data_IF_280142525505
#
_entry.id   IF_280142525505
#
_cell.length_a   1.000
_cell.length_b   1.000
_cell.length_c   1.000
_cell.angle_alpha   90.00
_cell.angle_beta   90.00
_cell.angle_gamma   90.00
#
_symmetry.space_group_name_H-M   'P 1'
#
loop_
_entity.id
_entity.type
_entity.pdbx_description
1 polymer ?
#
# COMPACT_ATOMS: atom_id res chain seq x y z
N UNK A 1 -8.73 -6.09 9.28
CA UNK A 1 -9.45 -5.47 8.69
C UNK A 1 -9.72 -4.11 9.22
N UNK A 2 -10.47 -3.17 7.54
CA UNK A 2 -10.65 -1.83 7.95
C UNK A 2 -12.10 -1.65 8.60
N UNK A 3 -12.01 -1.09 9.51
CA UNK A 3 -13.07 -0.97 10.66
C UNK A 3 -14.08 0.82 10.21
N UNK A 4 -13.91 1.20 9.01
CA UNK A 4 -14.73 2.31 8.51
C UNK A 4 -14.55 2.05 7.08
N UNK A 5 -14.16 0.93 6.32
CA UNK A 5 -14.37 0.70 4.95
C UNK A 5 -14.50 -0.66 4.69
N UNK A 6 -15.73 -1.49 5.06
CA UNK A 6 -16.06 -2.84 5.10
C UNK A 6 -15.76 -3.77 3.20
N UNK A 7 -14.93 -4.66 3.65
CA UNK A 7 -14.13 -5.59 2.73
C UNK A 7 -12.66 -4.78 2.36
N UNK A 8 -11.98 -4.09 3.18
CA UNK A 8 -11.11 -3.57 2.98
C UNK A 8 -9.86 -4.33 4.01
N UNK A 9 -8.84 -3.85 3.84
CA UNK A 9 -8.06 -3.91 5.44
C UNK A 9 -6.50 -2.84 4.82
N UNK A 10 -6.46 -2.73 6.06
CA UNK A 10 -5.33 -1.21 6.41
C UNK A 10 -3.78 -2.25 6.54
N UNK A 11 -3.23 -1.26 5.98
CA UNK A 11 -1.28 -1.60 5.84
C UNK A 11 -0.82 -0.33 5.18
N UNK A 12 0.58 -0.77 5.43
CA UNK A 12 1.37 0.38 4.16
C UNK A 12 1.54 -0.68 2.74
N UNK A 13 1.23 0.38 2.06
CA UNK A 13 1.21 -0.01 0.16
C UNK A 13 2.96 0.00 0.08
N UNK A 14 3.27 0.02 -0.83
CA UNK A 14 4.54 0.11 -1.48
C UNK A 14 3.69 -0.37 -2.58
N UNK A 15 3.64 1.23 -3.53
CA UNK A 15 3.27 1.56 -4.90
C UNK A 15 3.66 2.43 -5.80
N UNK A 16 3.59 2.76 -7.12
CA UNK A 16 3.88 3.63 -7.79
C UNK A 16 2.89 3.99 -8.66
N UNK A 17 2.65 5.46 -8.74
CA UNK A 17 1.77 6.37 -9.23
C UNK A 17 1.73 6.16 -10.55
N UNK A 18 2.93 6.22 -11.27
CA UNK A 18 2.61 6.59 -12.30
C UNK A 18 4.03 5.37 -13.56
N UNK A 19 3.54 4.48 -13.95
CA UNK A 19 1.90 4.19 -14.48
C UNK A 19 1.89 3.46 -13.14
N UNK A 20 0.68 3.09 -12.71
CA UNK A 20 -0.45 2.69 -11.78
C UNK A 20 0.52 1.70 -11.80
N UNK A 21 0.69 0.99 -10.30
CA UNK A 21 0.94 -0.35 -9.74
C UNK A 21 0.82 -0.55 -8.03
N UNK A 22 0.35 -1.15 -7.81
CA UNK A 22 0.51 -1.40 -5.91
C UNK A 22 1.48 -3.33 -6.05
N UNK A 23 2.47 -2.81 -5.54
CA UNK A 23 3.67 -3.42 -5.12
C UNK A 23 3.28 -4.93 -4.07
N UNK A 24 2.31 -4.65 -2.86
CA UNK A 24 2.08 -4.72 -2.04
C UNK A 24 1.44 -4.43 -0.72
N UNK A 25 0.90 -5.05 -0.03
CA UNK A 25 0.26 -4.26 0.82
C UNK A 25 1.14 -4.98 2.11
N UNK A 26 1.38 -4.54 3.16
CA UNK A 26 2.44 -4.88 4.44
C UNK A 26 1.96 -4.54 5.97
N UNK A 27 1.63 -5.40 6.46
CA UNK A 27 1.22 -5.11 8.26
C UNK A 27 2.33 -4.24 8.34
N UNK A 28 3.57 -4.11 8.79
CA UNK A 28 4.48 -3.47 9.52
C UNK A 28 4.98 -2.08 8.41
N UNK A 29 5.63 -1.66 8.52
CA UNK A 29 6.24 -0.33 8.05
C UNK A 29 7.69 -0.74 7.75
N UNK A 30 8.57 -1.42 8.60
CA UNK A 30 9.54 -1.73 8.20
C UNK A 30 9.54 -3.05 6.64
N UNK A 31 8.95 -3.84 7.35
CA UNK A 31 8.72 -4.89 5.85
C UNK A 31 8.54 -4.28 4.37
N UNK A 32 7.37 -3.06 4.54
CA UNK A 32 7.61 -2.23 3.54
C UNK A 32 9.02 -1.44 2.72
N UNK A 33 9.25 -1.03 4.28
CA UNK A 33 10.54 -0.07 3.77
C UNK A 33 11.87 -1.32 3.06
N UNK A 34 11.73 -2.52 3.53
CA UNK A 34 13.08 -3.31 3.30
C UNK A 34 12.45 -3.97 1.85
N UNK A 35 11.12 -4.12 1.19
CA UNK A 35 10.64 -3.96 0.06
C UNK A 35 10.98 -2.96 -0.75
N UNK A 36 10.33 -1.54 -0.46
CA UNK A 36 11.14 -0.17 -0.87
C UNK A 36 12.58 -0.29 -1.52
N UNK A 37 13.35 -0.70 -0.31
CA UNK A 37 15.16 -0.77 -1.00
C UNK A 37 15.38 -1.85 -1.79
N UNK A 38 14.80 -2.49 -1.64
CA UNK A 38 14.81 -3.74 -2.88
C UNK A 38 14.49 -3.62 -4.15
N UNK A 39 13.20 -2.96 -4.36
CA UNK A 39 12.81 -2.45 -5.76
C UNK A 39 12.76 -1.28 -6.59
N UNK A 40 13.24 -0.18 -5.55
CA UNK A 40 13.77 1.10 -5.90
C UNK A 40 13.10 2.09 -6.14
N UNK A 41 13.74 3.35 -6.58
CA UNK A 41 13.09 4.75 -6.29
C UNK A 41 12.19 5.43 -6.65
N UNK A 42 11.47 4.57 -7.72
CA UNK A 42 9.78 4.65 -8.51
C UNK A 42 8.76 4.42 -7.32
N UNK A 43 8.95 3.73 -6.20
CA UNK A 43 7.90 3.82 -5.18
C UNK A 43 7.79 4.61 -4.57
N UNK A 44 7.14 4.22 -3.88
CA UNK A 44 6.83 4.68 -2.30
C UNK A 44 6.00 4.29 -1.44
N UNK A 45 5.78 4.66 -0.47
CA UNK A 45 5.07 3.96 0.92
C UNK A 45 4.09 4.78 1.52
N UNK A 46 2.90 4.15 1.81
CA UNK A 46 1.68 5.15 1.39
C UNK A 46 0.90 3.92 3.13
N UNK A 47 0.44 4.77 3.86
CA UNK A 47 -0.70 3.94 4.80
C UNK A 47 -1.90 3.90 4.29
N UNK A 48 -2.55 3.00 4.35
CA UNK A 48 -3.99 2.83 3.55
C UNK A 48 -4.73 1.85 4.00
N UNK A 49 -5.96 1.65 2.90
CA UNK A 49 -7.03 1.28 3.01
C UNK A 49 -6.86 0.04 1.19
N UNK A 50 -6.21 -1.12 1.35
CA UNK A 50 -6.45 -1.64 -0.10
C UNK A 50 -7.86 -3.30 0.42
N UNK A 51 -8.73 -3.14 -1.24
CA UNK A 51 -9.01 -4.05 -1.57
C UNK A 51 -8.96 -5.33 -1.70
N UNK A 52 -9.14 -6.02 -0.57
CA UNK A 52 -8.29 -7.78 -0.70
C UNK A 52 -8.29 -8.27 -1.73
N UNK A 53 -7.15 -8.79 -2.82
CA UNK A 53 -7.10 -9.25 -3.84
C UNK A 53 -6.88 -8.36 -4.86
N UNK A 54 -7.10 -7.08 -4.72
CA UNK A 54 -7.04 -6.80 -5.67
C UNK A 54 -5.72 -5.22 -5.71
N UNK A 55 -5.53 -4.49 -6.51
CA UNK A 55 -4.48 -3.38 -6.69
C UNK A 55 -5.14 -2.55 -6.48
N UNK A 56 -6.90 -1.90 -6.27
CA UNK A 56 -8.05 -0.35 -5.30
C UNK A 56 -6.87 -0.57 -4.71
N UNK A 57 -6.22 0.57 -4.05
CA UNK A 57 -5.82 1.41 -2.46
C UNK A 57 -5.99 2.26 -2.80
N UNK A 58 -6.57 3.20 -1.18
CA UNK A 58 -7.66 4.12 -1.16
C UNK A 58 -6.89 4.46 -0.05
N UNK A 59 -5.97 5.97 0.05
CA UNK A 59 -5.55 6.69 1.06
C UNK A 59 -5.67 7.47 1.45
N UNK A 60 -6.17 8.69 2.76
CA UNK A 60 -7.01 10.07 2.54
C UNK A 60 -5.61 10.58 3.27
N UNK A 61 -4.76 11.67 2.42
CA UNK A 61 -3.96 12.19 2.66
C UNK A 61 -4.07 13.69 2.50
N UNK A 62 -4.04 14.56 3.22
CA UNK A 62 -4.39 15.94 3.09
C UNK A 62 -2.94 16.70 1.71
#
# INVERSE_FOLDING_TARGET
MDPINPGRIRGWAVLRRNPWHLQGLYEESLQAEEILQAIGADYEIIYGSNQYGSDDFFWSGT
#
